data_IF_956543392420
#
_entry.id   IF_956543392420
#
_cell.length_a   1.000
_cell.length_b   1.000
_cell.length_c   1.000
_cell.angle_alpha   90.00
_cell.angle_beta   90.00
_cell.angle_gamma   90.00
#
_symmetry.space_group_name_H-M   'P 1'
#
loop_
_entity.id
_entity.type
_entity.pdbx_description
1 polymer ?
#
# COMPACT_ATOMS: atom_id res chain seq x y z
N UNK A 1 -8.03 -27.93 -26.69
CA UNK A 1 -6.62 -26.73 -26.82
C UNK A 1 -6.53 -26.23 -25.75
N UNK A 2 -5.27 -26.27 -25.35
CA UNK A 2 -4.92 -25.73 -23.71
C UNK A 2 -4.85 -24.13 -23.95
N UNK A 3 -5.24 -23.33 -23.39
CA UNK A 3 -4.96 -22.09 -23.61
C UNK A 3 -3.24 -21.71 -22.68
N UNK A 4 -2.44 -21.36 -23.76
CA UNK A 4 -1.35 -21.03 -22.97
C UNK A 4 -1.37 -19.78 -22.67
N UNK A 5 -1.19 -19.08 -21.59
CA UNK A 5 -1.12 -18.25 -20.56
C UNK A 5 -0.05 -17.21 -21.56
N UNK A 6 -0.22 -16.00 -21.43
CA UNK A 6 1.47 -15.41 -22.45
C UNK A 6 1.90 -14.57 -21.02
N UNK A 7 3.14 -14.94 -21.61
CA UNK A 7 4.05 -14.55 -20.06
C UNK A 7 3.95 -12.95 -19.66
N UNK A 8 3.61 -13.12 -18.66
CA UNK A 8 3.46 -11.12 -17.96
C UNK A 8 4.99 -10.92 -18.41
N UNK A 9 4.31 -9.89 -19.40
CA UNK A 9 5.50 -9.10 -19.94
C UNK A 9 6.64 -7.91 -19.26
N UNK A 10 7.89 -7.91 -18.65
CA UNK A 10 8.24 -7.01 -18.16
C UNK A 10 7.87 -5.70 -18.78
N UNK A 11 7.12 -4.93 -18.32
CA UNK A 11 7.29 -3.31 -18.92
C UNK A 11 7.52 -2.59 -19.14
N UNK A 12 8.49 -1.56 -20.28
CA UNK A 12 9.51 -0.55 -19.86
C UNK A 12 9.04 0.85 -19.85
N UNK A 13 9.95 1.23 -19.19
CA UNK A 13 10.08 2.41 -18.58
C UNK A 13 9.17 3.32 -19.69
N UNK A 14 8.71 3.07 -20.31
CA UNK A 14 8.16 4.69 -21.30
C UNK A 14 6.41 3.81 -21.52
N UNK A 15 6.03 2.32 -21.53
CA UNK A 15 4.97 2.23 -21.42
C UNK A 15 3.71 2.86 -20.98
N UNK A 16 4.01 3.49 -19.99
CA UNK A 16 3.29 4.26 -19.04
C UNK A 16 2.61 5.39 -19.38
N UNK A 17 2.85 6.09 -20.56
CA UNK A 17 2.89 7.69 -21.10
C UNK A 17 1.48 7.50 -22.30
N UNK A 18 0.85 6.80 -21.92
CA UNK A 18 -0.29 6.80 -23.32
C UNK A 18 -1.27 7.93 -22.43
N UNK A 19 -1.93 8.50 -23.81
CA UNK A 19 -3.42 9.31 -24.11
C UNK A 19 -4.39 8.64 -24.02
N UNK A 20 -5.39 8.81 -23.07
CA UNK A 20 -6.65 8.04 -22.96
C UNK A 20 -7.80 9.17 -23.26
N UNK A 21 -8.93 8.56 -23.53
CA UNK A 21 -10.15 9.80 -24.01
C UNK A 21 -11.42 8.78 -23.71
N UNK A 22 -12.42 9.75 -23.50
CA UNK A 22 -13.43 9.09 -23.03
C UNK A 22 -14.25 9.19 -24.42
N UNK A 23 -15.27 8.64 -24.78
CA UNK A 23 -16.07 8.11 -25.63
C UNK A 23 -17.78 7.65 -25.28
N UNK A 24 -18.28 7.81 -25.50
CA UNK A 24 -19.65 7.33 -25.29
C UNK A 24 -20.31 5.72 -25.97
N UNK A 25 -20.71 5.46 -24.98
CA UNK A 25 -21.29 3.71 -25.46
C UNK A 25 -22.48 4.07 -26.03
N UNK A 26 -22.44 3.14 -26.77
CA UNK A 26 -23.79 2.80 -27.57
C UNK A 26 -24.42 1.43 -27.81
N UNK A 27 -25.66 1.29 -27.32
CA UNK A 27 -26.26 -0.12 -27.34
C UNK A 27 -26.41 -0.69 -28.69
N UNK A 28 -26.56 -2.04 -29.54
CA UNK A 28 -26.70 -2.37 -30.52
C UNK A 28 -27.88 -1.46 -32.03
N UNK A 29 -29.03 -0.92 -31.00
CA UNK A 29 -29.81 0.16 -31.71
C UNK A 29 -29.08 1.77 -31.91
N UNK A 30 -28.27 1.68 -31.81
CA UNK A 30 -27.21 3.17 -31.74
C UNK A 30 -27.64 3.91 -30.57
N UNK A 31 -28.30 3.59 -29.65
CA UNK A 31 -28.99 4.70 -28.95
C UNK A 31 -27.71 4.64 -27.36
N UNK A 32 -27.45 6.04 -27.21
CA UNK A 32 -26.45 6.05 -25.92
C UNK A 32 -26.60 5.36 -24.81
N UNK A 33 -25.84 4.58 -24.57
CA UNK A 33 -25.91 3.89 -23.04
C UNK A 33 -25.94 4.60 -21.63
N UNK A 34 -26.94 4.83 -20.81
CA UNK A 34 -26.91 6.03 -19.75
C UNK A 34 -27.39 4.95 -18.60
N UNK A 35 -27.30 5.56 -17.61
CA UNK A 35 -26.90 5.29 -15.70
C UNK A 35 -27.62 6.24 -15.28
N UNK A 36 -29.24 6.21 -15.09
CA UNK A 36 -29.82 7.32 -14.77
C UNK A 36 -30.03 8.37 -15.82
N UNK A 37 -29.34 9.88 -15.34
CA UNK A 37 -29.11 10.83 -16.44
C UNK A 37 -27.49 11.08 -17.14
N UNK A 38 -27.20 10.30 -16.39
CA UNK A 38 -25.33 10.38 -16.99
C UNK A 38 -25.35 9.31 -18.28
N UNK A 39 -24.77 9.79 -19.49
CA UNK A 39 -23.87 8.88 -20.85
C UNK A 39 -23.17 7.92 -19.76
N UNK A 40 -22.89 6.44 -20.28
CA UNK A 40 -21.76 5.67 -19.63
C UNK A 40 -20.70 5.68 -20.68
N UNK A 41 -19.58 6.45 -20.70
CA UNK A 41 -18.72 6.40 -21.17
C UNK A 41 -17.53 5.19 -21.27
N UNK A 42 -16.86 5.19 -22.23
CA UNK A 42 -15.71 4.05 -22.22
C UNK A 42 -14.46 5.26 -22.05
N UNK A 43 -13.15 4.64 -21.32
CA UNK A 43 -11.90 4.88 -21.51
C UNK A 43 -11.03 4.29 -22.31
N UNK A 44 -11.19 4.59 -23.24
CA UNK A 44 -10.01 4.46 -24.49
C UNK A 44 -8.74 4.97 -24.37
N UNK A 45 -7.95 3.88 -24.60
CA UNK A 45 -6.37 4.28 -25.37
C UNK A 45 -6.36 4.87 -26.39
N UNK A 46 -6.03 5.88 -26.45
CA UNK A 46 -5.45 6.32 -28.03
C UNK A 46 -4.08 5.62 -28.96
N UNK A 47 -3.54 4.90 -28.33
CA UNK A 47 -2.63 4.24 -29.54
C UNK A 47 -2.71 2.64 -29.93
N UNK A 48 -4.26 2.11 -29.13
CA UNK A 48 -4.38 0.95 -29.17
C UNK A 48 -5.90 0.48 -29.38
N UNK A 49 -6.85 1.44 -29.46
CA UNK A 49 -8.04 1.67 -29.05
C UNK A 49 -8.85 0.71 -27.69
N UNK A 50 -7.99 -0.02 -26.95
CA UNK A 50 -8.50 -0.86 -26.01
C UNK A 50 -9.28 0.38 -25.05
N UNK A 51 -10.32 -0.70 -24.82
CA UNK A 51 -11.07 0.26 -23.42
C UNK A 51 -10.62 -0.68 -22.26
N UNK A 52 -10.24 0.26 -21.28
CA UNK A 52 -9.71 0.46 -20.13
C UNK A 52 -10.61 0.02 -18.88
N UNK A 53 -11.45 0.93 -19.06
CA UNK A 53 -13.15 0.90 -18.34
C UNK A 53 -13.91 1.64 -18.89
N UNK A 54 -15.01 1.28 -18.30
CA UNK A 54 -16.46 2.51 -18.14
C UNK A 54 -16.53 3.07 -17.00
N UNK A 55 -17.25 4.49 -17.41
CA UNK A 55 -16.87 5.42 -16.60
C UNK A 55 -18.22 6.35 -16.78
N UNK A 56 -18.90 7.75 -16.03
CA UNK A 56 -19.75 8.17 -16.64
C UNK A 56 -19.24 9.43 -17.51
N UNK A 57 -20.03 11.02 -17.76
CA UNK A 57 -19.18 12.25 -18.10
C UNK A 57 -18.85 13.06 -16.92
N UNK A 58 -19.30 12.25 -15.82
CA UNK A 58 -18.47 13.13 -14.40
C UNK A 58 -16.89 12.81 -14.06
N UNK A 59 -16.80 11.50 -14.60
CA UNK A 59 -14.72 11.16 -14.33
C UNK A 59 -14.22 11.76 -15.51
N UNK A 60 -12.99 12.65 -14.97
CA UNK A 60 -11.91 13.40 -15.21
C UNK A 60 -10.70 12.17 -15.52
N UNK A 61 -10.69 12.26 -17.15
CA UNK A 61 -9.52 11.90 -17.49
C UNK A 61 -8.08 12.53 -16.66
N UNK A 62 -7.43 12.16 -16.22
CA UNK A 62 -6.15 12.11 -15.95
C UNK A 62 -5.09 11.33 -15.79
N UNK A 63 -4.10 11.65 -17.46
CA UNK A 63 -3.00 10.59 -18.32
C UNK A 63 -1.87 10.56 -16.95
N UNK A 64 -1.14 9.53 -17.26
CA UNK A 64 -0.06 8.85 -16.06
C UNK A 64 1.01 9.77 -16.36
N UNK A 65 1.15 10.84 -17.72
CA UNK A 65 2.03 11.45 -17.80
C UNK A 65 1.97 13.03 -17.10
N UNK A 66 0.74 13.27 -16.71
CA UNK A 66 0.65 14.56 -16.05
C UNK A 66 1.13 14.26 -14.65
N UNK A 67 0.22 12.94 -13.85
CA UNK A 67 0.84 12.24 -13.23
C UNK A 67 2.17 12.53 -12.40
N UNK A 68 3.06 12.05 -13.24
CA UNK A 68 4.43 12.22 -13.54
C UNK A 68 5.14 13.21 -13.77
N UNK A 69 4.65 14.13 -14.63
CA UNK A 69 5.03 15.39 -14.25
C UNK A 69 5.33 16.60 -13.42
N UNK A 70 4.02 16.42 -13.11
CA UNK A 70 3.51 17.21 -11.51
C UNK A 70 4.18 16.88 -10.30
N UNK A 71 4.77 15.86 -9.86
CA UNK A 71 5.53 15.19 -9.19
C UNK A 71 7.39 15.78 -9.85
N UNK A 72 7.57 15.32 -10.52
CA UNK A 72 9.23 15.72 -11.02
C UNK A 72 8.81 17.33 -11.11
N UNK A 73 7.93 18.11 -12.16
CA UNK A 73 8.21 19.37 -11.08
C UNK A 73 8.62 19.65 -9.44
N UNK A 74 7.82 18.95 -9.17
CA UNK A 74 7.71 19.30 -7.37
C UNK A 74 9.23 18.95 -6.92
N UNK A 75 9.60 18.02 -6.91
CA UNK A 75 11.15 17.50 -6.92
C UNK A 75 12.03 18.39 -7.09
N UNK A 76 12.02 18.78 -8.58
CA UNK A 76 13.37 19.84 -8.98
C UNK A 76 13.05 21.11 -8.22
N UNK A 77 11.72 21.81 -8.03
CA UNK A 77 11.29 22.80 -7.31
C UNK A 77 11.83 23.01 -5.74
N UNK A 78 12.23 21.58 -5.36
CA UNK A 78 12.76 21.25 -4.34
C UNK A 78 14.51 20.92 -4.19
N UNK A 79 14.85 21.26 -5.31
CA UNK A 79 15.85 20.60 -5.78
C UNK A 79 16.46 18.70 -5.53
N UNK A 80 15.20 18.12 -5.32
CA UNK A 80 15.73 16.70 -5.03
C UNK A 80 15.46 16.12 -6.56
N UNK A 81 17.34 15.32 -7.05
CA UNK A 81 17.36 15.32 -8.17
C UNK A 81 17.94 13.78 -7.68
N UNK A 82 18.38 13.27 -6.96
CA UNK A 82 18.63 12.02 -6.96
C UNK A 82 18.28 11.19 -6.47
N UNK A 83 17.21 10.39 -7.38
CA UNK A 83 16.43 9.46 -7.31
C UNK A 83 16.82 8.19 -8.12
N UNK A 84 15.92 7.21 -7.92
CA UNK A 84 15.08 6.14 -9.02
C UNK A 84 13.80 6.43 -9.14
N UNK A 85 13.69 5.88 -10.41
CA UNK A 85 12.08 5.37 -10.67
C UNK A 85 11.74 3.88 -11.20
N UNK A 86 11.06 3.82 -10.63
CA UNK A 86 9.89 2.64 -11.77
C UNK A 86 8.48 2.75 -11.77
N UNK A 87 8.33 2.43 -13.35
CA UNK A 87 7.17 3.07 -13.75
C UNK A 87 6.12 1.94 -14.37
N UNK A 88 5.12 1.41 -13.86
CA UNK A 88 3.94 -0.07 -14.44
C UNK A 88 3.19 0.45 -14.61
N UNK A 89 2.67 -0.45 -15.58
CA UNK A 89 1.10 -0.60 -15.60
C UNK A 89 0.58 -2.03 -15.81
N UNK A 90 -0.82 -2.14 -15.69
CA UNK A 90 -1.94 -3.51 -15.06
C UNK A 90 -2.66 -3.52 -15.68
N UNK A 91 -3.45 -4.11 -16.16
CA UNK A 91 -4.22 -4.57 -16.83
C UNK A 91 -4.86 -3.93 -18.41
N UNK A 92 -3.29 -4.47 -19.11
CA UNK A 92 -3.55 -3.52 -20.51
C UNK A 92 -3.16 -1.99 -20.59
N UNK A 93 -3.12 -1.52 -19.18
CA UNK A 93 -2.73 -0.32 -19.27
C UNK A 93 -4.10 0.82 -18.59
N UNK A 94 -4.94 -0.23 -17.99
CA UNK A 94 -6.20 0.38 -17.24
C UNK A 94 -5.38 0.87 -15.61
N UNK A 95 -4.44 0.22 -14.87
CA UNK A 95 -4.16 0.88 -13.95
C UNK A 95 -2.44 1.47 -13.86
N UNK A 96 -2.03 2.45 -13.46
CA UNK A 96 -0.87 3.08 -13.48
C UNK A 96 -0.10 2.77 -11.88
N UNK A 97 1.33 2.38 -11.70
CA UNK A 97 2.08 2.61 -10.72
C UNK A 97 3.37 2.78 -11.06
N UNK A 98 3.69 3.95 -10.00
CA UNK A 98 4.50 4.69 -9.81
C UNK A 98 5.46 4.47 -8.77
N UNK A 99 7.32 4.53 -8.40
CA UNK A 99 7.85 4.52 -7.39
C UNK A 99 8.59 5.30 -7.95
N UNK A 100 8.74 6.02 -6.66
CA UNK A 100 10.31 6.94 -6.41
C UNK A 100 10.89 6.48 -5.41
N UNK A 101 12.28 6.01 -5.31
CA UNK A 101 13.51 5.67 -4.52
C UNK A 101 14.73 6.72 -4.43
N UNK A 102 14.66 7.08 -3.08
CA UNK A 102 15.38 8.08 -2.47
C UNK A 102 16.58 7.49 -1.59
N UNK A 103 17.44 7.08 -2.09
CA UNK A 103 18.75 6.11 -1.63
C UNK A 103 19.77 7.63 -1.32
N UNK A 104 19.65 8.68 -1.00
CA UNK A 104 20.36 9.96 -0.65
C UNK A 104 19.43 10.19 0.47
N UNK A 105 18.26 10.06 1.10
CA UNK A 105 17.27 10.47 1.85
C UNK A 105 16.96 9.42 2.84
N UNK A 106 18.08 9.01 3.43
CA UNK A 106 18.12 7.78 4.40
C UNK A 106 18.09 8.52 5.76
N UNK A 107 17.33 7.67 6.92
CA UNK A 107 17.71 7.88 8.10
C UNK A 107 17.37 6.44 8.68
N UNK A 108 18.14 6.03 9.90
CA UNK A 108 18.23 5.27 11.01
C UNK A 108 17.22 4.79 12.19
N UNK A 109 16.46 3.75 11.92
CA UNK A 109 15.63 3.73 12.80
C UNK A 109 16.32 2.40 13.87
N UNK A 110 17.20 1.64 13.26
CA UNK A 110 17.54 0.71 14.73
C UNK A 110 19.50 0.79 14.52
N UNK A 111 20.44 -0.09 15.16
CA UNK A 111 21.12 0.02 14.43
C UNK A 111 21.57 -0.78 13.19
N UNK A 112 22.21 -0.43 12.27
CA UNK A 112 22.33 -1.24 11.24
C UNK A 112 20.62 -1.61 10.17
N UNK A 113 19.57 -0.45 10.56
CA UNK A 113 18.49 -0.75 10.01
C UNK A 113 18.19 0.99 9.43
N UNK A 114 18.61 1.05 8.31
CA UNK A 114 18.13 2.42 7.36
C UNK A 114 17.04 1.69 7.21
N UNK A 115 16.03 3.18 6.88
CA UNK A 115 15.01 3.41 5.90
C UNK A 115 15.44 4.87 4.94
N UNK A 116 15.14 4.57 3.91
CA UNK A 116 15.40 5.39 2.48
C UNK A 116 13.66 6.45 2.36
N UNK A 117 13.51 7.03 2.00
CA UNK A 117 12.51 7.44 1.66
C UNK A 117 11.75 7.21 0.54
N UNK A 118 10.63 7.04 0.07
CA UNK A 118 9.94 6.57 -1.17
C UNK A 118 9.11 7.12 -1.54
N UNK A 119 8.38 7.67 -2.55
CA UNK A 119 7.12 8.02 -2.74
C UNK A 119 6.68 7.13 -4.00
N UNK A 120 5.36 7.00 -3.85
CA UNK A 120 4.46 5.76 -4.41
C UNK A 120 3.04 6.39 -4.79
N UNK A 121 2.73 6.49 -6.39
CA UNK A 121 1.95 6.60 -7.15
C UNK A 121 1.25 5.64 -7.52
N UNK A 122 -0.13 5.76 -8.04
CA UNK A 122 -1.17 5.04 -8.09
C UNK A 122 -2.19 6.31 -9.17
N UNK A 123 -2.38 5.75 -9.97
CA UNK A 123 -4.00 5.70 -11.32
C UNK A 123 -4.45 4.79 -11.81
N UNK A 124 -5.64 4.48 -12.18
CA UNK A 124 -6.92 4.00 -12.33
C UNK A 124 -7.83 4.46 -13.55
N UNK A 125 -7.77 3.75 -14.55
CA UNK A 125 -8.69 4.06 -16.01
C UNK A 125 -9.81 3.02 -15.66
N UNK A 126 -10.23 2.66 -15.23
CA UNK A 126 -11.35 1.20 -14.49
C UNK A 126 -11.77 1.21 -13.35
N UNK A 127 -11.81 2.67 -12.54
CA UNK A 127 -12.55 3.06 -11.73
C UNK A 127 -11.78 2.54 -10.55
N UNK A 128 -10.66 1.74 -10.15
CA UNK A 128 -10.63 0.98 -8.97
C UNK A 128 -9.33 1.46 -8.36
N UNK A 129 -9.45 2.84 -8.73
CA UNK A 129 -8.86 3.61 -7.72
C UNK A 129 -8.63 5.25 -7.97
N UNK A 130 -8.57 5.94 -7.65
CA UNK A 130 -8.14 7.36 -7.71
C UNK A 130 -6.79 7.97 -7.80
N UNK A 131 -6.75 8.52 -8.58
CA UNK A 131 -4.79 9.64 -8.37
C UNK A 131 -4.65 9.60 -7.00
N UNK A 132 -3.25 8.98 -6.72
CA UNK A 132 -3.07 8.64 -5.72
C UNK A 132 -2.07 8.82 -5.25
N UNK A 133 -1.15 9.73 -4.15
CA UNK A 133 0.51 10.06 -3.53
C UNK A 133 0.43 9.95 -2.28
N UNK A 134 1.48 8.76 -2.43
CA UNK A 134 1.61 7.98 -0.82
C UNK A 134 3.31 8.29 -0.63
N UNK A 135 3.58 9.33 0.72
CA UNK A 135 4.85 9.22 0.77
C UNK A 135 5.22 7.91 2.23
N UNK A 136 6.40 7.38 1.84
CA UNK A 136 6.99 6.49 2.79
C UNK A 136 8.17 6.16 2.96
N UNK A 137 8.54 5.04 3.35
CA UNK A 137 9.81 4.51 3.55
C UNK A 137 10.21 2.99 3.20
N UNK A 138 10.94 2.83 2.42
CA UNK A 138 11.68 1.30 2.35
C UNK A 138 13.03 1.42 2.97
N UNK A 139 12.48 0.03 4.15
CA UNK A 139 13.71 -0.55 4.66
C UNK A 139 15.12 -1.28 4.17
N UNK A 140 16.26 -0.93 3.95
CA UNK A 140 17.31 -0.86 3.03
C UNK A 140 17.50 -2.07 3.22
N UNK A 141 17.83 -2.82 4.62
CA UNK A 141 17.88 -4.27 4.58
C UNK A 141 17.26 -5.33 4.22
N UNK A 142 15.72 -5.08 4.03
CA UNK A 142 14.63 -5.71 3.51
C UNK A 142 14.42 -5.89 2.62
N UNK A 143 14.47 -6.82 1.86
CA UNK A 143 14.23 -7.13 0.25
C UNK A 143 13.18 -7.16 -0.40
N UNK A 144 11.75 -7.28 0.24
CA UNK A 144 10.96 -7.57 0.21
C UNK A 144 9.97 -6.16 -0.36
N UNK A 145 11.21 -5.41 -1.18
CA UNK A 145 10.09 -4.08 -1.37
C UNK A 145 8.92 -3.03 -0.47
N UNK A 146 8.45 -3.78 0.84
CA UNK A 146 7.54 -2.68 1.43
C UNK A 146 7.77 -1.34 1.56
N UNK A 147 6.89 -0.81 1.33
CA UNK A 147 6.63 0.56 1.49
C UNK A 147 5.87 0.55 3.02
N UNK A 148 6.52 0.83 3.86
CA UNK A 148 5.76 1.06 5.11
C UNK A 148 5.21 2.89 5.23
N UNK A 149 3.98 2.69 5.14
CA UNK A 149 3.51 3.95 4.99
C UNK A 149 3.49 5.36 5.79
N UNK A 150 4.59 6.66 5.33
CA UNK A 150 4.61 7.42 6.40
C UNK A 150 3.21 7.94 6.88
N UNK A 151 2.82 8.19 7.84
CA UNK A 151 1.40 8.83 8.30
C UNK A 151 0.89 9.82 7.70
N UNK A 152 -0.56 9.64 7.49
CA UNK A 152 -1.32 10.68 7.19
C UNK A 152 -1.09 11.42 5.42
N UNK A 153 -0.05 11.00 4.53
CA UNK A 153 0.54 11.54 3.35
C UNK A 153 -0.53 10.85 2.17
N UNK A 154 -1.16 10.12 3.07
CA UNK A 154 -2.04 8.91 1.93
C UNK A 154 -3.06 10.06 0.93
N UNK A 155 -2.73 10.61 0.24
CA UNK A 155 -3.60 11.60 -0.37
C UNK A 155 -4.02 10.94 -1.58
N UNK A 156 -5.68 10.57 -1.42
CA UNK A 156 -6.48 10.03 -2.65
C UNK A 156 -7.43 10.99 -3.20
N UNK A 157 -7.26 11.40 -4.27
CA UNK A 157 -8.59 12.53 -5.01
C UNK A 157 -9.02 11.65 -6.24
N UNK A 158 -10.41 11.64 -6.03
CA UNK A 158 -11.08 10.78 -7.43
C UNK A 158 -10.83 11.78 -8.59
N UNK A 159 -11.23 10.99 -9.37
CA UNK A 159 -11.54 11.43 -10.98
C UNK A 159 -12.59 12.13 -10.88
N UNK A 160 -12.62 13.71 -11.13
CA UNK A 160 -13.82 14.42 -10.90
C UNK A 160 -13.44 15.86 -12.03
N UNK A 161 -14.22 16.59 -12.43
CA UNK A 161 -13.97 17.88 -12.94
C UNK A 161 -13.48 19.26 -12.15
N UNK A 162 -13.25 19.19 -11.10
CA UNK A 162 -12.54 19.86 -9.90
C UNK A 162 -10.56 19.37 -9.18
N UNK A 163 -10.65 18.02 -10.17
CA UNK A 163 -9.57 17.36 -9.91
C UNK A 163 -8.18 18.16 -10.04
N UNK A 164 -7.62 18.54 -9.24
CA UNK A 164 -6.27 19.35 -9.29
C UNK A 164 -4.94 18.75 -8.39
N UNK A 165 -3.95 18.68 -10.16
CA UNK A 165 -2.81 18.00 -9.43
C UNK A 165 -1.95 18.77 -8.11
N UNK A 166 -2.13 19.99 -7.90
CA UNK A 166 -1.56 20.61 -6.88
C UNK A 166 -1.39 20.34 -5.69
N UNK A 167 -2.34 18.84 -5.37
CA UNK A 167 -2.39 18.61 -3.86
C UNK A 167 -0.71 17.85 -3.76
N UNK A 168 -0.49 17.21 -5.25
CA UNK A 168 1.08 16.77 -5.37
C UNK A 168 2.16 17.56 -4.92
N UNK A 169 2.33 18.55 -5.56
CA UNK A 169 3.31 19.39 -4.91
C UNK A 169 3.66 19.46 -3.55
N UNK A 170 2.09 20.25 -2.86
CA UNK A 170 2.21 20.37 -1.46
C UNK A 170 1.95 19.10 -0.50
N UNK A 171 1.76 18.32 -1.18
CA UNK A 171 2.75 16.57 -0.65
C UNK A 171 4.20 16.31 0.16
N UNK A 172 4.65 16.65 -1.57
CA UNK A 172 6.14 16.61 -1.96
C UNK A 172 6.71 17.55 -1.01
N UNK A 173 6.58 18.84 -0.55
CA UNK A 173 6.94 20.04 0.22
C UNK A 173 7.41 19.86 1.50
N UNK A 174 6.03 18.52 2.40
CA UNK A 174 6.29 18.60 3.46
C UNK A 174 6.92 17.02 3.46
N UNK A 175 7.48 15.99 2.37
CA UNK A 175 7.57 14.51 2.43
C UNK A 175 8.67 14.60 4.00
N UNK A 176 9.58 15.43 3.28
CA UNK A 176 11.22 15.12 3.94
C UNK A 176 10.34 15.02 5.58
N UNK A 177 9.87 16.07 6.12
CA UNK A 177 9.30 16.35 7.46
C UNK A 177 8.87 15.23 7.58
N UNK A 178 7.61 14.55 7.45
CA UNK A 178 6.79 13.60 7.24
C UNK A 178 7.84 12.13 7.50
N UNK A 179 8.72 12.40 6.71
CA UNK A 179 8.97 11.11 6.65
C UNK A 179 10.26 10.97 7.69
N UNK A 180 10.54 12.16 8.49
CA UNK A 180 11.26 12.65 9.31
C UNK A 180 10.33 11.67 11.12
N UNK A 181 9.64 12.28 10.93
CA UNK A 181 8.64 12.31 11.99
C UNK A 181 8.27 10.71 12.25
N UNK A 182 8.14 9.84 10.80
CA UNK A 182 7.51 8.37 11.31
C UNK A 182 9.21 7.92 11.69
N UNK A 183 10.22 8.26 11.01
CA UNK A 183 11.75 7.55 11.95
C UNK A 183 11.45 7.76 12.91
N UNK A 184 11.21 8.91 13.51
CA UNK A 184 11.19 9.15 15.14
C UNK A 184 10.16 8.27 15.84
N UNK A 185 8.68 7.98 15.33
CA UNK A 185 8.39 7.06 15.87
C UNK A 185 8.47 5.89 15.42
N UNK A 186 9.23 5.29 14.80
CA UNK A 186 9.59 4.02 14.95
C UNK A 186 10.59 3.78 15.56
N UNK A 187 11.66 4.35 15.90
CA UNK A 187 12.59 4.45 16.38
C UNK A 187 11.70 4.00 18.28
N UNK A 188 11.16 4.79 19.04
CA UNK A 188 10.41 4.63 19.76
C UNK A 188 9.59 3.11 19.94
N UNK A 189 9.22 2.56 18.76
CA UNK A 189 8.73 1.66 18.55
C UNK A 189 10.23 0.04 19.45
N UNK A 190 11.64 0.50 18.41
CA UNK A 190 12.76 0.29 18.45
C UNK A 190 13.42 0.32 19.65
N UNK A 191 13.17 0.92 20.29
CA UNK A 191 13.37 1.06 22.06
C UNK A 191 12.69 0.82 23.41
N UNK A 192 11.29 0.11 22.50
CA UNK A 192 10.56 -0.32 23.53
C UNK A 192 10.18 -2.32 23.73
N UNK A 193 11.34 -2.77 24.39
CA UNK A 193 11.62 -4.29 24.25
C UNK A 193 10.11 -4.87 24.65
N UNK A 194 10.05 -5.98 24.29
CA UNK A 194 8.68 -7.08 24.00
C UNK A 194 9.67 -8.49 24.33
N UNK A 195 8.84 -9.53 25.22
CA UNK A 195 9.21 -10.66 25.04
C UNK A 195 8.30 -11.14 23.68
N UNK A 196 8.92 -12.50 23.52
CA UNK A 196 8.31 -13.43 22.59
C UNK A 196 7.04 -13.53 23.37
N UNK A 197 6.63 -13.99 24.10
CA UNK A 197 4.88 -13.93 24.70
C UNK A 197 4.33 -13.02 24.86
N UNK A 198 4.43 -11.69 25.03
CA UNK A 198 4.19 -10.46 24.93
C UNK A 198 3.54 -9.91 23.05
N UNK A 199 4.72 -10.21 22.09
CA UNK A 199 4.91 -10.03 20.96
C UNK A 199 3.60 -10.80 20.30
N UNK A 200 3.70 -12.47 20.57
CA UNK A 200 2.74 -12.92 20.48
C UNK A 200 1.14 -12.87 20.59
N UNK A 201 1.34 -12.13 21.69
CA UNK A 201 -0.26 -11.77 22.32
C UNK A 201 -0.36 -10.45 21.69
N UNK A 202 0.56 -9.45 21.61
CA UNK A 202 0.12 -8.25 20.88
C UNK A 202 -0.58 -8.93 19.46
N UNK A 203 0.65 -9.54 18.79
CA UNK A 203 -0.12 -10.00 17.50
C UNK A 203 -1.23 -10.35 16.91
N UNK A 204 -1.68 -11.56 18.17
CA UNK A 204 -2.72 -12.18 17.93
C UNK A 204 -4.41 -11.01 18.77
N UNK A 205 -3.28 -10.67 19.14
CA UNK A 205 -4.80 -9.22 19.74
C UNK A 205 -4.95 -8.32 18.29
N UNK A 206 -4.22 -8.05 17.75
CA UNK A 206 -4.20 -6.87 16.41
C UNK A 206 -4.96 -8.01 16.00
N UNK A 207 -4.34 -9.16 15.38
CA UNK A 207 -5.39 -9.93 14.36
C UNK A 207 -6.23 -10.67 14.59
N UNK A 208 -6.89 -10.29 15.06
CA UNK A 208 -8.23 -10.17 16.06
C UNK A 208 -9.34 -9.47 15.89
N UNK A 209 -8.65 -7.88 15.68
CA UNK A 209 -9.60 -6.72 14.78
C UNK A 209 -9.51 -6.40 13.58
N UNK A 210 -8.97 -7.21 12.78
CA UNK A 210 -8.43 -7.30 11.26
C UNK A 210 -9.41 -8.54 10.33
N UNK A 211 -10.77 -8.56 10.22
CA UNK A 211 -11.38 -9.46 10.04
C UNK A 211 -11.08 -9.81 8.35
N UNK A 212 -10.09 -8.98 7.79
CA UNK A 212 -9.66 -9.18 6.20
C UNK A 212 -8.67 -10.26 6.57
N UNK A 213 -7.58 -10.44 7.59
CA UNK A 213 -6.88 -11.21 7.86
C UNK A 213 -7.45 -12.76 8.01
N UNK A 214 -6.64 -13.80 6.98
CA UNK A 214 -7.44 -15.45 7.01
C UNK A 214 -6.84 -15.72 8.07
N UNK A 215 -7.30 -17.01 8.41
CA UNK A 215 -6.45 -17.65 9.50
C UNK A 215 -5.23 -18.05 9.62
N UNK A 216 -4.87 -18.15 8.19
CA UNK A 216 -3.42 -18.37 7.76
C UNK A 216 -2.55 -18.04 7.41
N UNK A 217 -3.21 -16.27 7.17
CA UNK A 217 -2.15 -15.19 7.22
C UNK A 217 -1.84 -15.08 8.90
N UNK A 218 -3.05 -15.02 10.00
CA UNK A 218 -2.21 -14.88 11.18
C UNK A 218 -1.48 -15.71 11.81
N UNK A 219 -1.50 -16.67 11.19
CA UNK A 219 -0.56 -18.26 11.63
C UNK A 219 0.64 -17.57 11.24
N UNK A 220 0.65 -17.16 9.97
CA UNK A 220 1.57 -16.65 9.35
C UNK A 220 2.36 -15.39 9.91
N UNK A 221 1.67 -14.41 10.82
CA UNK A 221 2.57 -13.80 10.73
C UNK A 221 3.33 -13.50 12.47
N UNK A 222 2.42 -14.70 13.37
CA UNK A 222 3.13 -15.27 14.58
C UNK A 222 4.28 -16.16 14.54
N UNK A 223 4.42 -16.84 13.52
CA UNK A 223 5.28 -17.83 12.75
C UNK A 223 6.56 -16.77 12.47
N UNK A 224 6.05 -15.22 11.40
CA UNK A 224 7.62 -14.99 11.37
C UNK A 224 8.11 -14.28 12.53
N UNK A 225 7.00 -13.83 13.00
CA UNK A 225 7.28 -13.47 14.92
C UNK A 225 8.54 -14.63 15.34
N UNK A 226 7.87 -15.66 15.58
CA UNK A 226 8.68 -16.42 16.26
C UNK A 226 10.09 -16.61 15.50
N UNK A 227 10.19 -17.03 14.19
CA UNK A 227 10.78 -17.22 13.48
C UNK A 227 11.27 -16.50 12.21
N UNK A 228 11.90 -15.53 12.51
CA UNK A 228 11.79 -14.35 11.20
C UNK A 228 12.95 -14.66 9.99
N UNK A 229 11.99 -14.69 9.19
CA UNK A 229 13.05 -14.90 7.79
C UNK A 229 14.31 -14.09 7.78
N UNK A 230 15.32 -14.82 7.24
CA UNK A 230 16.65 -13.77 6.96
C UNK A 230 16.58 -12.64 6.43
N UNK A 231 15.67 -12.21 4.92
CA UNK A 231 15.24 -11.10 4.83
C UNK A 231 14.78 -9.77 5.72
N UNK A 232 14.33 -10.69 6.95
CA UNK A 232 13.55 -9.56 7.65
C UNK A 232 14.58 -9.14 8.91
N UNK A 233 15.96 -10.07 8.93
CA UNK A 233 16.77 -10.05 9.73
C UNK A 233 17.90 -8.76 9.75
N UNK A 234 18.60 -8.22 10.93
CA UNK A 234 18.99 -6.86 10.45
C UNK A 234 20.53 -7.77 10.72
N UNK A 235 21.53 -7.64 9.76
CA UNK A 235 22.85 -8.48 10.52
C UNK A 235 22.68 -10.38 10.83
N UNK A 236 21.67 -10.99 10.78
CA UNK A 236 21.33 -12.38 11.13
C UNK A 236 20.93 -12.06 12.67
N UNK A 237 20.54 -10.52 13.19
CA UNK A 237 19.78 -10.76 14.18
C UNK A 237 18.27 -10.40 14.10
N UNK A 238 17.44 -10.22 15.07
CA UNK A 238 15.66 -9.64 15.09
C UNK A 238 15.43 -9.56 16.75
N UNK A 239 15.67 -8.77 17.41
CA UNK A 239 15.60 -7.92 18.34
C UNK A 239 13.92 -8.05 18.53
N UNK A 240 14.16 -8.44 19.76
CA UNK A 240 12.47 -8.64 20.54
C UNK A 240 11.88 -7.83 21.25
N UNK A 241 11.27 -5.90 19.88
CA UNK A 241 10.63 -4.83 20.66
C UNK A 241 9.36 -4.87 19.14
N UNK A 242 9.13 -3.94 19.66
CA UNK A 242 7.61 -3.52 19.51
C UNK A 242 7.93 -2.93 17.42
N UNK A 243 9.18 -2.20 17.65
CA UNK A 243 9.40 -2.53 15.74
C UNK A 243 9.42 -4.05 15.44
N UNK A 244 9.98 -4.85 15.90
CA UNK A 244 10.00 -5.88 15.13
C UNK A 244 8.78 -7.07 15.18
N UNK A 245 7.77 -6.62 15.76
CA UNK A 245 6.61 -6.81 15.83
C UNK A 245 5.68 -5.99 14.69
N UNK A 246 6.09 -5.32 14.68
CA UNK A 246 5.38 -4.48 13.26
C UNK A 246 6.65 -5.05 12.31
N UNK A 247 7.46 -5.58 12.09
CA UNK A 247 7.78 -5.84 10.88
C UNK A 247 7.54 -7.30 10.74
N UNK A 248 7.58 -8.24 11.28
CA UNK A 248 6.66 -9.50 11.11
C UNK A 248 5.42 -9.42 10.59
N UNK A 249 4.42 -8.92 10.91
CA UNK A 249 3.16 -8.54 10.87
C UNK A 249 3.46 -7.64 9.28
N UNK A 250 4.20 -6.82 8.75
CA UNK A 250 4.41 -5.89 7.73
C UNK A 250 4.85 -6.56 6.78
N UNK A 251 5.77 -7.72 6.90
CA UNK A 251 6.21 -8.77 5.96
C UNK A 251 5.36 -9.40 5.59
N UNK A 252 5.02 -10.14 6.37
CA UNK A 252 3.73 -11.60 5.37
C UNK A 252 2.61 -10.98 4.91
N UNK A 253 2.08 -9.42 5.57
CA UNK A 253 1.12 -8.61 4.25
C UNK A 253 1.69 -8.16 2.87
N UNK A 254 2.78 -8.11 3.13
CA UNK A 254 3.65 -7.89 1.57
C UNK A 254 4.02 -8.88 0.98
N UNK A 255 4.24 -9.63 1.33
CA UNK A 255 4.80 -11.17 0.70
C UNK A 255 3.39 -12.55 0.58
N UNK A 256 2.54 -11.98 1.36
CA UNK A 256 1.30 -12.64 1.28
C UNK A 256 0.42 -12.96 0.38
N UNK A 257 0.13 -14.36 -0.48
CA UNK A 257 -0.45 -14.82 -1.67
C UNK A 257 -1.93 -14.76 -1.16
N UNK A 258 -2.63 -13.94 -0.89
CA UNK A 258 -4.10 -13.93 -1.25
C UNK A 258 -4.27 -13.93 -1.80
N UNK A 259 -4.88 -15.23 -2.79
CA UNK A 259 -5.35 -15.54 -4.16
C UNK A 259 -7.00 -15.47 -4.07
N UNK A 260 -7.21 -14.83 -3.98
CA UNK A 260 -8.70 -14.58 -3.51
C UNK A 260 -9.32 -13.45 -3.66
N UNK A 261 -8.35 -12.27 -3.33
CA UNK A 261 -8.67 -10.94 -3.89
C UNK A 261 -7.68 -9.94 -5.10
N UNK A 262 -8.68 -9.47 -5.87
CA UNK A 262 -7.86 -8.83 -7.22
C UNK A 262 -6.35 -8.15 -5.92
N UNK A 263 -5.13 -7.85 -6.69
CA UNK A 263 -4.35 -7.16 -6.96
C UNK A 263 -4.25 -6.20 -6.21
N UNK A 264 -5.12 -5.19 -6.75
CA UNK A 264 -5.59 -3.79 -5.56
C UNK A 264 -6.23 -3.85 -4.43
N UNK A 265 -7.07 -4.84 -4.17
CA UNK A 265 -7.54 -4.64 -2.93
C UNK A 265 -7.35 -5.68 -2.14
N UNK A 266 -6.14 -6.13 -2.56
CA UNK A 266 -5.23 -6.52 -1.23
C UNK A 266 -3.78 -5.98 -0.84
N UNK A 267 -3.50 -4.89 -1.81
CA UNK A 267 -2.67 -3.46 -2.01
C UNK A 267 -3.26 -2.91 -0.60
N UNK A 268 -4.52 -2.03 -0.77
CA UNK A 268 -5.23 -1.84 0.07
C UNK A 268 -5.81 -1.93 1.33
N UNK A 269 -6.12 -3.63 1.59
CA UNK A 269 -6.33 -4.01 2.55
C UNK A 269 -5.02 -4.08 3.96
N UNK A 270 -4.09 -4.47 2.84
CA UNK A 270 -2.64 -4.64 3.47
C UNK A 270 -2.28 -3.21 4.16
N UNK A 271 -2.27 -2.35 3.33
CA UNK A 271 -2.37 -0.70 3.57
C UNK A 271 -2.89 -0.03 4.69
N UNK A 272 -4.31 -0.78 4.97
CA UNK A 272 -5.10 0.15 6.07
C UNK A 272 -4.59 -0.37 7.43
N UNK A 273 -4.39 -2.35 7.17
CA UNK A 273 -3.79 -2.97 8.10
C UNK A 273 -2.50 -2.21 9.03
N UNK A 274 -1.33 -2.32 7.73
CA UNK A 274 -0.43 -1.64 8.02
C UNK A 274 -0.26 -0.49 9.08
N UNK A 275 -1.06 0.42 8.71
CA UNK A 275 -1.41 1.99 9.30
C UNK A 275 -2.20 1.61 10.74
N UNK A 276 -3.03 0.71 10.52
CA UNK A 276 -3.62 0.11 12.37
C UNK A 276 -2.59 -0.41 13.39
N UNK A 277 -2.14 -1.17 12.71
CA UNK A 277 -0.71 -1.78 13.18
C UNK A 277 0.16 -1.13 14.03
N UNK A 278 0.47 -0.01 13.30
CA UNK A 278 1.79 1.05 13.32
C UNK A 278 1.06 1.94 14.61
N UNK A 279 -0.19 2.48 14.55
CA UNK A 279 -0.94 3.28 15.35
C UNK A 279 -1.39 2.66 16.50
N UNK A 280 -1.36 1.35 16.50
CA UNK A 280 -1.86 0.95 17.99
C UNK A 280 -0.74 0.37 18.60
N UNK A 281 0.42 0.18 17.57
CA UNK A 281 2.15 -0.28 18.63
C UNK A 281 2.37 1.01 19.04
N UNK A 282 2.68 2.40 18.51
CA UNK A 282 3.16 3.25 18.56
C UNK A 282 2.16 3.55 20.17
N UNK A 283 0.77 3.73 20.00
CA UNK A 283 0.19 3.87 21.65
C UNK A 283 0.32 3.01 22.53
N UNK A 284 0.96 1.95 22.19
CA UNK A 284 1.66 1.01 23.25
C UNK A 284 2.68 1.15 23.69
N UNK A 285 3.98 1.71 22.73
CA UNK A 285 5.23 2.81 23.43
C UNK A 285 5.20 3.80 24.17
N UNK A 286 4.06 4.51 23.81
CA UNK A 286 3.28 5.55 24.64
C UNK A 286 2.59 5.59 26.00
N UNK A 287 1.95 4.68 26.16
CA UNK A 287 1.40 4.11 26.80
C UNK A 287 1.22 2.87 27.92
N UNK A 288 1.50 2.72 28.94
CA UNK A 288 1.63 1.12 29.86
C UNK A 288 0.25 0.81 29.49
N UNK A 289 -1.43 1.79 29.67
CA UNK A 289 -2.30 0.72 29.96
C UNK A 289 -2.77 0.09 28.45
N UNK A 290 -2.36 0.98 27.49
CA UNK A 290 -2.49 0.64 25.96
C UNK A 290 -1.68 -0.97 25.61
N UNK A 291 -0.74 -0.98 26.24
CA UNK A 291 0.78 -1.93 26.25
C UNK A 291 -0.24 -3.70 26.71
N UNK A 292 -0.61 -3.10 28.04
CA UNK A 292 -1.10 -4.20 29.43
C UNK A 292 -2.64 -4.41 28.25
N UNK A 293 -3.13 -4.00 27.77
CA UNK A 293 -4.53 -4.18 26.78
C UNK A 293 -3.79 -5.04 25.59
N UNK A 294 -3.00 -4.58 25.06
CA UNK A 294 -2.38 -5.50 24.38
C UNK A 294 -2.19 -7.00 24.29
N UNK A 295 -1.12 -6.95 25.61
CA UNK A 295 -0.47 -8.08 25.84
C UNK A 295 -1.33 -8.93 26.95
N UNK A 296 -2.79 -8.27 27.17
CA UNK A 296 -4.05 -9.17 27.83
C UNK A 296 -4.01 -10.25 27.08
N UNK A 297 -4.32 -11.28 27.71
CA UNK A 297 -4.57 -12.92 27.26
C UNK A 297 -6.03 -12.59 26.84
N UNK A 298 -6.56 -13.44 25.72
CA UNK A 298 -7.64 -13.44 24.77
C UNK A 298 -8.27 -14.62 25.31
N UNK A 299 -9.52 -14.17 25.84
CA UNK A 299 -10.55 -14.92 26.75
C UNK A 299 -10.63 -16.02 25.18
N UNK A 300 -10.48 -17.47 25.64
CA UNK A 300 -10.82 -18.13 24.63
C UNK A 300 -12.79 -18.13 24.84
N UNK A 301 -13.18 -18.34 23.75
CA UNK A 301 -14.91 -18.19 23.64
C UNK A 301 -14.83 -20.03 23.61
N UNK A 302 -14.94 -20.68 24.82
CA UNK A 302 -15.42 -22.64 24.82
C UNK A 302 -16.56 -21.84 23.87
N UNK A 303 -16.66 -22.67 23.03
CA UNK A 303 -17.46 -23.45 21.85
C UNK A 303 -18.01 -24.54 23.03
N UNK A 304 -18.74 -24.17 23.30
CA UNK A 304 -19.61 -25.00 23.94
C UNK A 304 -20.56 -25.98 22.71
N UNK A 305 -19.93 -27.55 22.78
CA UNK A 305 -20.41 -27.86 22.06
C UNK A 305 -21.57 -28.82 22.50
N UNK A 306 -23.00 -28.13 22.35
CA UNK A 306 -24.00 -29.17 22.58
C UNK A 306 -24.00 -30.21 22.07
N UNK A 307 -22.97 -31.68 22.98
CA UNK A 307 -23.42 -32.56 22.29
C UNK A 307 -25.03 -32.87 22.63
N UNK A 308 -26.01 -32.65 21.36
CA UNK A 308 -27.58 -33.34 21.27
C UNK A 308 -27.18 -34.93 21.27
N UNK A 309 -27.38 -35.70 22.28
CA UNK A 309 -27.52 -36.99 22.32
C UNK A 309 -28.73 -37.87 22.04
N UNK A 310 -28.79 -38.63 20.66
CA UNK A 310 -30.08 -38.85 20.34
C UNK A 310 -30.25 -40.57 20.66
#
# INVERSE_FOLDING_TARGET
MRNQSKPKSQLTTDEYDYQVVQEPLFNRDGKAVRVGRSPVMGNFRTDNDVCLGTSTDKYEIVNNGQIVESVEEALEALNIKDYTRKMQVAGDGARFYGVYDFDNIVKPIAKGDDAGMRITLRNSFDLSSGVNIQIGMKRLVCLNGMTTLITDTDLSKRHSPRLDLGFMKESIQECEVKFASSIENLKVLAEKPVSEDQGTLILGNLAQQHNFLSDQMKDSIVCEWLNPSSDNMVNGSFDRNLYNVYNAATWVLASGKNESATENKRFEQSRRTSKNILRHLTKAAQRDSHFDKLTAKIPVKEKIVTVTTL
#
